data_IF_022240353547
#
_entry.id   IF_022240353547
#
_cell.length_a   1.000
_cell.length_b   1.000
_cell.length_c   1.000
_cell.angle_alpha   90.00
_cell.angle_beta   90.00
_cell.angle_gamma   90.00
#
_symmetry.space_group_name_H-M   'P 1'
#
loop_
_entity.id
_entity.type
_entity.pdbx_description
1 polymer ?
#
# COMPACT_ATOMS: atom_id res chain seq x y z
N UNK A 1 14.44 -14.92 11.50
CA UNK A 1 13.48 -15.35 10.22
C UNK A 1 14.81 -15.48 9.12
N UNK A 2 15.32 -16.19 8.30
CA UNK A 2 16.57 -16.36 7.55
C UNK A 2 16.08 -15.19 6.57
N UNK A 3 17.25 -15.12 5.59
CA UNK A 3 17.65 -14.16 4.13
C UNK A 3 16.77 -14.89 3.64
N UNK A 4 16.51 -15.65 3.19
CA UNK A 4 15.75 -16.78 2.24
C UNK A 4 14.16 -16.20 2.56
N UNK A 5 13.65 -16.86 3.63
CA UNK A 5 11.85 -16.61 4.24
C UNK A 5 12.23 -14.80 3.71
N UNK A 6 12.90 -13.66 4.34
CA UNK A 6 12.59 -12.46 4.01
C UNK A 6 12.49 -12.07 2.74
N UNK A 7 12.97 -12.82 1.19
CA UNK A 7 12.97 -12.44 0.34
C UNK A 7 11.82 -13.45 -0.08
N UNK A 8 11.03 -14.02 0.11
CA UNK A 8 9.87 -14.69 0.00
C UNK A 8 8.54 -13.35 0.46
N UNK A 9 8.74 -13.53 1.82
CA UNK A 9 7.93 -12.43 2.31
C UNK A 9 7.68 -11.23 1.71
N UNK A 10 9.15 -10.90 1.15
CA UNK A 10 8.94 -9.41 0.08
C UNK A 10 8.35 -9.55 -1.10
N UNK A 11 8.52 -10.45 -1.81
CA UNK A 11 7.85 -11.10 -2.49
C UNK A 11 5.92 -11.59 -2.49
N UNK A 12 5.82 -11.96 -1.37
CA UNK A 12 4.29 -11.92 -0.91
C UNK A 12 3.99 -10.48 -0.57
N UNK A 13 4.22 -9.96 -0.18
CA UNK A 13 4.08 -8.56 0.55
C UNK A 13 3.67 -7.46 -0.65
N UNK A 14 4.52 -7.70 -1.77
CA UNK A 14 4.61 -6.84 -2.76
C UNK A 14 3.23 -7.08 -3.75
N UNK A 15 2.94 -8.52 -3.77
CA UNK A 15 1.61 -8.64 -4.61
C UNK A 15 0.68 -8.47 -3.73
N UNK A 16 0.38 -8.66 -2.48
CA UNK A 16 -0.53 -8.27 -1.89
C UNK A 16 -0.82 -6.41 -1.90
N UNK A 17 0.29 -5.37 -1.88
CA UNK A 17 0.17 -4.46 -1.85
C UNK A 17 0.06 -3.72 -3.78
N UNK A 18 -0.15 -5.15 -4.70
CA UNK A 18 -0.59 -4.35 -5.99
C UNK A 18 -2.24 -4.21 -5.79
N UNK A 19 -2.81 -4.99 -5.34
CA UNK A 19 -4.55 -4.41 -4.98
C UNK A 19 -4.72 -5.43 -3.42
N UNK A 20 -4.80 -4.37 -2.51
CA UNK A 20 -4.68 -4.87 -1.31
C UNK A 20 -6.59 -4.88 -0.95
N UNK A 21 -7.25 -5.83 -0.16
CA UNK A 21 -8.36 -5.70 -0.05
C UNK A 21 -8.68 -5.02 0.21
N UNK A 22 -8.29 -4.89 1.50
CA UNK A 22 -8.66 -3.50 2.38
C UNK A 22 -7.44 -2.66 2.90
N UNK A 23 -7.64 -1.65 2.10
CA UNK A 23 -6.43 -0.63 2.49
C UNK A 23 -5.94 -0.04 3.89
N UNK A 24 -7.26 -0.01 4.62
CA UNK A 24 -7.26 0.37 6.18
C UNK A 24 -6.76 -0.05 6.98
N UNK A 25 -6.47 -1.86 6.59
CA UNK A 25 -6.07 -2.94 7.63
C UNK A 25 -4.75 -3.19 7.13
N UNK A 26 -4.70 -3.07 5.67
CA UNK A 26 -3.29 -3.61 4.83
C UNK A 26 -2.20 -2.73 5.68
N UNK A 27 -2.13 -1.36 4.88
CA UNK A 27 -1.15 -0.33 5.25
C UNK A 27 -0.80 -0.40 6.65
N UNK A 28 -1.54 -0.43 7.60
CA UNK A 28 -0.50 -0.65 8.88
C UNK A 28 -0.12 -2.26 9.10
N UNK A 29 -0.57 -3.24 8.85
CA UNK A 29 0.47 -4.43 8.54
C UNK A 29 1.99 -3.98 7.95
N UNK A 30 1.44 -3.52 6.48
CA UNK A 30 3.01 -3.15 5.62
C UNK A 30 3.82 -2.73 5.90
N UNK A 31 3.04 -1.24 6.94
CA UNK A 31 4.82 -0.60 7.41
C UNK A 31 4.87 -1.29 8.40
N UNK A 32 4.46 -2.17 9.95
CA UNK A 32 5.26 -3.39 10.77
C UNK A 32 6.09 -4.08 10.19
N UNK A 33 6.03 -4.70 8.92
CA UNK A 33 6.27 -5.82 8.19
C UNK A 33 7.76 -4.46 7.59
N UNK A 34 7.43 -3.46 6.77
CA UNK A 34 8.66 -2.51 6.31
C UNK A 34 9.59 -2.58 7.53
N UNK A 35 8.94 -2.01 9.07
CA UNK A 35 9.94 -1.72 9.76
C UNK A 35 10.41 -2.68 10.72
N UNK A 36 9.93 -3.86 10.40
CA UNK A 36 10.71 -4.86 11.44
C UNK A 36 11.63 -5.92 10.26
N UNK A 37 11.34 -5.78 8.93
CA UNK A 37 12.38 -6.59 8.03
C UNK A 37 13.35 -5.94 6.96
N UNK A 38 12.99 -4.75 6.98
CA UNK A 38 13.35 -3.80 5.48
C UNK A 38 14.50 -2.62 6.30
N UNK A 39 15.21 -2.24 5.72
CA UNK A 39 16.15 -0.67 5.46
C UNK A 39 15.15 0.31 5.04
N UNK A 40 15.87 1.34 5.79
CA UNK A 40 15.70 2.66 5.31
C UNK A 40 16.24 2.70 4.01
N UNK A 41 15.66 3.22 2.76
CA UNK A 41 16.00 3.44 1.32
C UNK A 41 16.06 5.13 1.28
N UNK A 42 16.30 6.34 1.78
CA UNK A 42 15.94 7.29 1.39
C UNK A 42 14.38 7.82 1.43
N UNK A 43 14.02 8.79 0.93
CA UNK A 43 12.82 9.53 0.71
C UNK A 43 12.50 9.48 -0.51
N UNK A 44 10.85 9.74 -0.62
CA UNK A 44 10.42 10.29 -2.32
C UNK A 44 9.70 11.78 -1.77
N UNK A 45 9.35 12.85 -2.75
CA UNK A 45 8.45 13.46 -2.50
C UNK A 45 7.11 13.43 -3.59
N UNK A 46 6.01 13.08 -3.04
CA UNK A 46 5.12 12.73 -3.72
C UNK A 46 4.17 14.30 -4.09
N UNK A 47 3.38 14.15 -5.67
CA UNK A 47 2.14 15.48 -5.34
C UNK A 47 1.48 14.62 -5.43
N UNK A 48 -0.06 15.03 -5.16
CA UNK A 48 -1.18 14.64 -5.52
C UNK A 48 -1.68 15.98 -5.90
N UNK A 49 -2.62 15.47 -7.30
CA UNK A 49 -3.28 16.67 -7.34
C UNK A 49 -4.73 15.97 -7.51
N UNK A 50 -5.62 17.41 -6.97
CA UNK A 50 -6.97 16.69 -7.34
C UNK A 50 -7.29 17.53 -8.44
N UNK A 51 -8.36 17.28 -9.25
CA UNK A 51 -8.60 18.11 -10.47
C UNK A 51 -10.09 18.76 -10.00
N UNK A 52 -9.97 20.09 -10.58
CA UNK A 52 -11.33 21.12 -10.26
C UNK A 52 -12.30 20.09 -11.12
N UNK A 53 -13.76 19.82 -10.13
CA UNK A 53 -14.84 19.23 -10.74
C UNK A 53 -15.52 20.19 -11.56
N UNK A 54 -15.31 21.60 -11.41
CA UNK A 54 -16.31 22.78 -11.82
C UNK A 54 -16.25 22.72 -13.51
N UNK A 55 -14.98 22.35 -13.79
CA UNK A 55 -14.24 22.08 -15.24
C UNK A 55 -13.85 21.27 -15.57
N UNK A 56 -13.74 20.10 -14.86
CA UNK A 56 -13.54 18.42 -15.21
C UNK A 56 -11.91 18.54 -15.63
N UNK A 57 -11.47 19.62 -14.55
CA UNK A 57 -9.86 19.67 -15.07
C UNK A 57 -9.18 20.49 -15.86
N UNK A 58 -10.23 21.55 -17.61
CA UNK A 58 -10.02 22.24 -18.28
C UNK A 58 -9.51 23.64 -17.78
N UNK A 59 -9.67 23.96 -16.86
CA UNK A 59 -9.64 25.44 -16.03
C UNK A 59 -10.84 26.25 -17.19
N UNK A 60 -11.35 25.51 -17.45
CA UNK A 60 -12.54 26.69 -18.34
C UNK A 60 -13.56 26.69 -18.04
N UNK A 61 -14.83 27.51 -17.70
CA UNK A 61 -16.24 27.55 -17.10
C UNK A 61 -16.79 27.76 -19.08
N UNK A 62 -16.01 28.48 -19.99
CA UNK A 62 -16.70 28.34 -21.43
C UNK A 62 -15.38 28.62 -22.04
N UNK A 63 -15.88 29.23 -23.42
CA UNK A 63 -14.94 28.78 -24.67
C UNK A 63 -13.69 30.14 -24.26
N UNK A 64 -13.93 31.17 -23.34
CA UNK A 64 -12.75 32.43 -23.10
C UNK A 64 -12.84 32.54 -21.58
N UNK A 65 -13.73 31.69 -20.64
CA UNK A 65 -14.17 32.28 -19.25
C UNK A 65 -13.29 31.55 -18.42
N UNK A 66 -12.23 31.70 -17.50
CA UNK A 66 -11.80 30.64 -16.75
C UNK A 66 -12.40 30.29 -15.54
N UNK A 67 -11.94 29.31 -15.13
CA UNK A 67 -13.03 28.84 -14.32
C UNK A 67 -12.55 29.30 -12.86
N UNK A 68 -13.86 30.11 -12.23
CA UNK A 68 -13.84 30.69 -11.06
C UNK A 68 -13.12 30.10 -9.49
N UNK A 69 -13.27 28.65 -9.83
CA UNK A 69 -13.75 27.64 -8.76
C UNK A 69 -11.99 27.34 -8.48
N UNK A 70 -11.54 27.31 -9.87
CA UNK A 70 -9.78 26.69 -9.76
C UNK A 70 -9.29 28.00 -10.59
N UNK A 71 -9.30 28.87 -10.67
CA UNK A 71 -8.68 30.33 -11.25
C UNK A 71 -7.81 29.87 -12.30
N UNK A 72 -8.77 29.36 -13.44
CA UNK A 72 -8.11 29.15 -14.24
C UNK A 72 -7.09 27.76 -14.73
N UNK A 73 -6.74 27.43 -12.95
CA UNK A 73 -5.76 26.47 -13.35
C UNK A 73 -5.75 24.76 -13.54
N UNK A 74 -7.64 24.76 -13.65
CA UNK A 74 -7.84 23.31 -13.83
C UNK A 74 -7.99 22.38 -12.10
N UNK A 75 -7.33 23.21 -11.29
CA UNK A 75 -6.60 22.49 -9.89
C UNK A 75 -7.41 22.59 -9.04
N UNK A 76 -8.05 21.86 -8.40
CA UNK A 76 -9.05 22.32 -6.83
C UNK A 76 -8.21 21.96 -5.97
N UNK A 77 -7.07 20.89 -5.71
CA UNK A 77 -5.90 20.76 -4.99
C UNK A 77 -4.75 21.01 -4.64
N UNK A 78 -3.82 20.87 -4.65
CA UNK A 78 -2.62 20.15 -4.57
C UNK A 78 -1.91 19.94 -2.88
N UNK A 79 -1.90 17.91 -2.81
CA UNK A 79 -1.03 17.68 -1.71
C UNK A 79 0.09 17.03 -2.01
N UNK A 80 1.24 17.77 -0.99
CA UNK A 80 2.57 16.69 -1.01
C UNK A 80 2.58 16.11 0.10
N UNK A 81 3.47 14.60 0.07
CA UNK A 81 3.63 14.08 0.93
C UNK A 81 4.99 13.42 0.56
N UNK A 82 5.58 13.28 1.71
CA UNK A 82 6.97 12.87 2.18
C UNK A 82 7.17 11.37 1.92
N UNK A 83 7.31 10.32 1.29
CA UNK A 83 7.17 8.61 1.50
C UNK A 83 8.71 8.32 1.55
N UNK A 84 8.65 7.73 3.33
CA UNK A 84 9.49 7.16 3.53
C UNK A 84 9.71 5.42 2.73
N UNK A 85 10.82 5.41 1.64
CA UNK A 85 11.40 4.40 1.05
C UNK A 85 11.89 3.35 1.59
N UNK A 86 11.38 1.94 2.07
CA UNK A 86 11.81 0.77 2.64
C UNK A 86 12.18 -0.07 1.54
N UNK A 87 12.99 -0.43 1.83
CA UNK A 87 13.79 -2.18 1.07
C UNK A 87 13.89 -3.50 1.60
N UNK A 88 12.94 -4.32 1.31
CA UNK A 88 12.72 -5.62 1.96
C UNK A 88 13.12 -6.49 1.20
N UNK A 89 14.49 -6.95 1.68
CA UNK A 89 15.35 -7.50 0.60
C UNK A 89 15.35 -6.89 -1.27
N UNK A 90 14.59 -7.66 -1.82
CA UNK A 90 15.13 -6.98 -3.38
C UNK A 90 13.33 -5.88 -3.90
N UNK A 91 13.00 -5.80 -2.72
CA UNK A 91 11.36 -5.40 -2.98
C UNK A 91 11.45 -3.77 -2.19
N UNK A 92 10.79 -2.66 -2.90
CA UNK A 92 10.77 -1.02 -2.65
C UNK A 92 9.65 -1.43 -2.15
N UNK A 93 9.26 -0.11 -0.84
CA UNK A 93 8.19 0.15 -0.37
C UNK A 93 7.75 1.66 -0.24
N UNK A 94 6.60 2.02 -0.14
CA UNK A 94 6.61 3.70 -0.02
C UNK A 94 5.59 3.33 1.67
N UNK A 95 5.68 4.46 2.53
CA UNK A 95 4.95 4.58 3.97
C UNK A 95 5.05 6.12 3.85
N UNK A 96 3.81 6.54 3.82
CA UNK A 96 3.83 8.30 4.12
C UNK A 96 4.64 8.39 5.20
N UNK A 97 5.00 9.48 5.69
CA UNK A 97 5.75 9.57 6.63
C UNK A 97 5.09 11.29 7.16
N UNK A 98 5.05 12.42 6.38
CA UNK A 98 4.73 13.49 5.96
C UNK A 98 3.66 13.96 4.95
N UNK A 99 2.85 15.39 5.38
CA UNK A 99 2.60 16.04 4.38
C UNK A 99 2.86 17.38 4.34
N UNK A 100 3.24 17.38 3.49
CA UNK A 100 4.25 19.12 3.45
C UNK A 100 3.48 20.10 2.51
N UNK A 101 3.59 21.42 3.29
CA UNK A 101 2.75 22.99 2.30
C UNK A 101 3.26 23.25 1.44
N UNK A 102 3.09 23.59 0.19
CA UNK A 102 4.19 24.05 -1.19
C UNK A 102 5.21 25.24 -0.77
N UNK A 103 4.88 26.00 0.29
CA UNK A 103 5.66 27.07 0.38
C UNK A 103 6.84 26.22 1.40
N UNK A 104 6.55 25.49 2.18
CA UNK A 104 7.58 24.34 2.82
C UNK A 104 8.57 23.04 2.07
N UNK A 105 8.53 23.18 0.78
CA UNK A 105 9.13 22.28 0.09
C UNK A 105 10.40 22.96 -0.52
N UNK A 106 10.83 24.08 0.07
CA UNK A 106 12.36 24.52 -0.10
C UNK A 106 12.87 24.09 -1.36
N UNK A 107 12.15 24.80 -1.95
CA UNK A 107 12.71 24.33 -3.84
C UNK A 107 12.68 22.84 -4.00
N UNK A 108 12.04 21.78 -3.10
CA UNK A 108 12.31 20.39 -3.65
C UNK A 108 11.17 20.01 -4.33
N UNK A 109 11.52 19.07 -5.88
CA UNK A 109 10.16 19.27 -6.81
C UNK A 109 10.01 17.67 -6.68
N UNK A 110 8.89 16.96 -6.45
CA UNK A 110 8.21 16.29 -6.20
C UNK A 110 8.64 15.04 -7.53
N UNK A 111 9.30 13.62 -7.34
CA UNK A 111 9.41 12.55 -8.17
C UNK A 111 8.61 11.89 -8.32
N UNK A 112 7.23 12.11 -7.33
CA UNK A 112 6.42 10.86 -8.06
C UNK A 112 4.85 11.89 -8.39
N UNK A 113 4.65 11.96 -9.32
CA UNK A 113 3.62 12.80 -9.65
C UNK A 113 2.32 11.62 -9.61
N UNK A 114 0.95 11.97 -8.83
CA UNK A 114 0.20 11.27 -8.68
C UNK A 114 0.21 10.07 -7.64
N UNK A 115 -0.89 9.19 -7.25
CA UNK A 115 -0.51 8.47 -6.56
C UNK A 115 0.05 6.81 -7.16
N UNK A 116 0.72 6.53 -6.43
CA UNK A 116 1.51 5.01 -7.05
C UNK A 116 0.56 4.07 -7.48
N UNK A 117 0.52 3.70 -8.55
CA UNK A 117 -0.16 2.66 -9.11
C UNK A 117 0.84 1.17 -9.31
N UNK A 118 0.32 0.84 -9.08
CA UNK A 118 0.79 -1.28 -9.29
C UNK A 118 0.10 -1.69 -10.62
N UNK A 119 0.87 -2.08 -10.90
CA UNK A 119 0.04 -3.38 -11.68
C UNK A 119 -0.47 -4.51 -11.03
N UNK A 120 -1.80 -4.77 -11.96
CA UNK A 120 -2.56 -5.67 -11.05
C UNK A 120 -1.47 -7.13 -11.09
N UNK A 121 -1.63 -7.63 -10.07
CA UNK A 121 -1.23 -9.04 -10.04
C UNK A 121 -2.49 -10.12 -9.73
N UNK A 122 -2.28 -11.36 -10.34
CA UNK A 122 -3.68 -11.98 -10.51
C UNK A 122 -3.81 -12.81 -9.12
N UNK A 123 -2.86 -13.29 -8.42
CA UNK A 123 -2.49 -13.74 -7.14
C UNK A 123 -2.48 -12.86 -6.02
N UNK A 124 -2.46 -11.28 -5.98
CA UNK A 124 -2.97 -10.58 -5.06
C UNK A 124 -4.01 -11.11 -3.85
N UNK A 125 -5.15 -11.91 -4.35
CA UNK A 125 -5.82 -12.00 -3.11
C UNK A 125 -5.36 -13.16 -2.07
N UNK A 126 -4.39 -14.10 -2.55
CA UNK A 126 -3.94 -15.27 -2.00
C UNK A 126 -3.24 -14.13 -1.35
N UNK A 127 -2.35 -13.83 -1.94
CA UNK A 127 -1.11 -13.34 -1.10
C UNK A 127 -1.74 -11.99 0.39
N UNK A 128 -2.88 -11.31 0.04
CA UNK A 128 -3.82 -10.85 1.30
C UNK A 128 -3.83 -11.74 2.12
N UNK A 129 -4.85 -12.90 1.79
CA UNK A 129 -4.97 -13.70 2.77
C UNK A 129 -3.43 -14.21 3.47
N UNK A 130 -2.31 -14.70 2.64
CA UNK A 130 -1.14 -15.02 3.23
C UNK A 130 -0.44 -13.90 4.35
N UNK A 131 -0.78 -12.81 3.96
CA UNK A 131 0.04 -11.32 5.34
C UNK A 131 -1.10 -11.40 5.99
N UNK A 132 -2.50 -11.49 5.82
CA UNK A 132 -2.84 -11.79 7.09
C UNK A 132 -3.33 -12.84 8.00
N UNK A 133 -3.04 -14.16 7.47
CA UNK A 133 -2.63 -15.39 8.24
C UNK A 133 -1.26 -14.92 9.08
N UNK A 134 0.02 -14.83 8.07
CA UNK A 134 1.03 -14.43 8.60
C UNK A 134 0.87 -13.58 10.22
N UNK A 135 0.07 -12.72 10.17
CA UNK A 135 0.18 -11.17 10.66
C UNK A 135 -0.49 -11.00 11.14
N UNK A 136 -1.94 -11.04 11.00
CA UNK A 136 -3.18 -10.62 11.68
C UNK A 136 -4.65 -11.24 11.49
N UNK A 137 -5.15 -12.10 12.01
CA UNK A 137 -6.23 -13.21 12.11
C UNK A 137 -7.03 -12.16 11.46
N UNK A 138 -7.35 -11.10 11.46
CA UNK A 138 -8.58 -10.46 11.85
C UNK A 138 -9.09 -9.71 10.11
N UNK A 139 -7.53 -9.07 9.59
CA UNK A 139 -7.24 -9.19 8.36
C UNK A 139 -7.28 -10.00 7.48
N UNK A 140 -7.20 -11.20 8.07
CA UNK A 140 -6.97 -12.33 6.92
C UNK A 140 -9.04 -12.90 6.93
N UNK A 141 -9.42 -13.05 7.84
CA UNK A 141 -10.98 -13.27 8.17
C UNK A 141 -11.58 -12.21 7.11
N UNK A 142 -11.28 -10.83 7.27
CA UNK A 142 -11.71 -9.99 6.19
C UNK A 142 -11.71 -9.94 4.78
N UNK A 143 -10.38 -10.41 4.70
CA UNK A 143 -10.08 -10.78 3.12
C UNK A 143 -10.81 -12.14 2.74
N UNK A 144 -11.25 -13.60 3.57
CA UNK A 144 -11.81 -14.33 3.08
C UNK A 144 -12.96 -13.84 2.41
N UNK A 145 -13.46 -13.09 3.41
CA UNK A 145 -15.17 -12.49 3.49
C UNK A 145 -15.52 -12.03 1.63
N UNK A 146 -14.25 -11.53 1.44
CA UNK A 146 -14.46 -10.62 0.08
C UNK A 146 -13.96 -11.93 -0.92
N UNK A 147 -13.79 -12.41 -0.90
CA UNK A 147 -13.75 -13.78 -1.84
C UNK A 147 -15.10 -14.10 -2.59
N UNK A 148 -14.82 -14.31 -3.75
CA UNK A 148 -16.33 -15.17 -4.24
C UNK A 148 -16.36 -16.76 -4.17
N UNK A 149 -17.93 -17.40 -4.26
CA UNK A 149 -17.48 -19.03 -3.76
C UNK A 149 -16.61 -19.57 -4.74
N UNK A 150 -16.80 -19.40 -6.49
CA UNK A 150 -16.47 -20.42 -7.35
C UNK A 150 -14.73 -20.15 -7.50
N UNK A 151 -14.31 -18.95 -6.43
CA UNK A 151 -12.71 -19.20 -6.60
C UNK A 151 -11.94 -19.31 -4.46
N UNK A 152 -12.61 -19.49 -3.93
CA UNK A 152 -12.94 -19.27 -2.25
C UNK A 152 -11.56 -20.46 -2.41
N UNK A 153 -12.08 -21.46 -2.36
CA UNK A 153 -10.73 -22.63 -2.62
C UNK A 153 -9.81 -22.55 -3.57
N UNK A 154 -9.37 -22.48 -4.66
CA UNK A 154 -8.09 -22.06 -5.07
C UNK A 154 -7.40 -21.15 -4.24
N UNK A 155 -7.90 -20.13 -3.78
CA UNK A 155 -7.63 -18.70 -2.99
C UNK A 155 -6.78 -19.47 -1.71
N UNK A 156 -7.82 -19.75 -1.02
CA UNK A 156 -6.73 -20.84 0.38
C UNK A 156 -5.94 -21.42 0.13
N UNK A 157 -5.72 -22.46 -0.89
CA UNK A 157 -4.74 -23.67 -1.53
C UNK A 157 -4.05 -22.13 -1.62
N UNK A 158 -3.47 -21.48 -2.43
CA UNK A 158 -2.95 -20.55 -2.75
C UNK A 158 -1.97 -20.15 -1.46
N UNK A 159 -2.89 -19.13 -0.90
CA UNK A 159 -2.38 -18.72 0.47
C UNK A 159 -1.65 -19.42 1.14
N UNK A 160 -2.21 -20.95 1.51
CA UNK A 160 -1.48 -21.61 2.41
C UNK A 160 -0.43 -22.67 1.77
N UNK A 161 -0.04 -22.46 0.12
CA UNK A 161 0.95 -22.34 -0.63
C UNK A 161 2.00 -21.39 -0.11
N UNK A 162 1.54 -20.03 0.04
CA UNK A 162 2.13 -19.05 -0.05
C UNK A 162 3.21 -18.81 1.63
N UNK A 163 1.61 -19.19 2.44
CA UNK A 163 2.39 -19.31 4.02
C UNK A 163 3.72 -20.49 3.79
N UNK A 164 3.17 -21.53 3.73
CA UNK A 164 4.58 -22.76 3.68
C UNK A 164 5.52 -22.19 2.85
N UNK A 165 5.38 -21.59 1.74
CA UNK A 165 6.58 -21.15 1.37
C UNK A 165 7.98 -20.26 1.97
N UNK A 166 6.99 -19.39 1.94
CA UNK A 166 7.86 -18.25 3.36
C UNK A 166 8.40 -18.71 4.72
N UNK A 167 7.35 -19.74 5.11
CA UNK A 167 7.88 -20.11 6.93
C UNK A 167 8.29 -21.53 6.96
N UNK A 168 8.47 -22.11 5.90
CA UNK A 168 8.48 -23.51 5.87
C UNK A 168 7.58 -24.25 6.02
N UNK A 169 7.77 -25.93 6.76
CA UNK A 169 6.72 -27.22 7.30
C UNK A 169 6.57 -26.72 8.41
N UNK A 170 6.92 -25.94 9.43
CA UNK A 170 5.85 -25.35 10.64
C UNK A 170 5.23 -24.07 10.81
N UNK A 171 4.73 -24.14 9.20
CA UNK A 171 3.71 -23.05 9.25
C UNK A 171 2.36 -22.94 9.76
N UNK A 172 1.71 -24.12 10.47
CA UNK A 172 1.00 -24.01 11.64
C UNK A 172 1.26 -24.01 12.78
N UNK A 173 2.18 -23.50 13.08
CA UNK A 173 2.86 -22.74 14.56
C UNK A 173 3.13 -21.01 14.30
N UNK A 174 2.36 -20.48 13.42
CA UNK A 174 2.58 -19.47 13.04
C UNK A 174 1.27 -18.18 13.36
N UNK A 175 1.18 -18.11 14.39
CA UNK A 175 1.14 -16.28 14.96
C UNK A 175 2.51 -15.59 15.64
N UNK A 176 3.50 -15.11 14.76
CA UNK A 176 4.73 -15.11 15.42
C UNK A 176 4.46 -13.45 15.90
N UNK A 177 4.12 -13.22 16.84
CA UNK A 177 4.47 -12.11 17.75
C UNK A 177 4.53 -10.70 17.31
N UNK A 178 3.98 -10.52 16.48
CA UNK A 178 3.71 -8.76 16.02
C UNK A 178 1.78 -8.54 17.20
N UNK A 179 2.34 -7.53 17.87
CA UNK A 179 0.77 -7.01 18.34
C UNK A 179 -0.09 -6.81 17.25
N UNK A 180 -1.43 -7.27 17.09
CA UNK A 180 -2.23 -7.34 16.09
C UNK A 180 -2.45 -6.06 15.62
N UNK A 181 -2.32 -5.59 14.82
CA UNK A 181 -2.27 -4.51 13.95
C UNK A 181 -3.43 -3.43 14.59
N UNK A 182 -4.78 -4.02 14.87
CA UNK A 182 -5.45 -3.09 15.68
C UNK A 182 -4.90 -2.81 17.03
N UNK A 183 -4.00 -2.79 17.58
CA UNK A 183 -3.26 -2.51 18.96
C UNK A 183 -2.72 -1.12 18.51
N UNK A 184 -1.99 -0.92 17.03
CA UNK A 184 -1.88 0.52 16.71
C UNK A 184 -2.81 1.35 15.76
N UNK A 185 -4.29 0.79 15.57
CA UNK A 185 -5.08 1.83 14.72
C UNK A 185 -6.13 2.19 16.12
N UNK A 186 -6.33 1.89 17.55
CA UNK A 186 -6.57 2.38 18.28
C UNK A 186 -6.03 2.93 19.24
N UNK A 187 -4.78 3.48 19.21
CA UNK A 187 -3.80 4.04 19.76
C UNK A 187 -3.81 5.49 18.91
#
# INVERSE_FOLDING_TARGET
MTRERIRRLAHVLWAANTAPISKMHFYPIKSLICQRFGVKDGTDLQRIVQTCWSCGGSGRHFEYDDCYRCDGSGIYSSTYVVLQRWRVADKLFHQPIERVLYNDLGGREPNIHDRIKHSPCSWSPAANLAIGRLFDRWFYWECAQWLQDDEFGLRIRQCEAACKWVVGPDWSVMYHALPAARSLIDS
#
